data_IF_139053547161
#
_entry.id   IF_139053547161
#
_cell.length_a   1.000
_cell.length_b   1.000
_cell.length_c   1.000
_cell.angle_alpha   90.00
_cell.angle_beta   90.00
_cell.angle_gamma   90.00
#
_symmetry.space_group_name_H-M   'P 1'
#
loop_
_entity.id
_entity.type
_entity.pdbx_description
1 polymer ?
#
# COMPACT_ATOMS: atom_id res chain seq x y z
N UNK A 1 15.55 8.80 17.74
CA UNK A 1 14.31 8.34 16.92
C UNK A 1 14.84 9.01 15.26
N UNK A 2 14.87 8.07 14.50
CA UNK A 2 15.10 8.59 13.56
C UNK A 2 13.84 8.65 13.13
N UNK A 3 13.51 9.29 11.58
CA UNK A 3 13.17 9.71 10.75
C UNK A 3 13.10 8.28 9.82
N UNK A 4 11.31 7.82 9.91
CA UNK A 4 11.32 6.58 8.67
C UNK A 4 10.80 6.84 7.36
N UNK A 5 12.15 7.04 6.41
CA UNK A 5 11.38 7.25 4.86
C UNK A 5 11.08 6.20 4.28
N UNK A 6 10.39 5.28 4.59
CA UNK A 6 8.91 4.57 4.17
C UNK A 6 8.28 5.33 3.22
N UNK A 7 7.49 6.03 3.98
CA UNK A 7 6.33 7.04 3.88
C UNK A 7 6.41 8.25 3.05
N UNK A 8 7.95 8.23 3.57
CA UNK A 8 8.47 10.09 2.87
C UNK A 8 9.54 9.88 1.94
N UNK A 9 9.58 10.73 1.01
CA UNK A 9 10.63 11.02 0.01
C UNK A 9 11.97 10.75 0.77
N UNK A 10 13.13 10.10 -0.28
CA UNK A 10 14.26 10.30 0.33
C UNK A 10 14.55 11.52 0.29
N UNK A 11 15.83 12.43 1.17
CA UNK A 11 16.06 13.68 1.53
C UNK A 11 16.97 14.51 -0.16
N UNK A 12 17.97 13.07 -0.08
CA UNK A 12 17.92 13.36 -1.40
C UNK A 12 17.08 13.76 -3.07
N UNK A 13 16.38 13.05 -2.86
CA UNK A 13 15.41 13.64 -4.32
C UNK A 13 14.74 14.86 -4.86
N UNK A 14 15.35 15.86 -5.39
CA UNK A 14 15.17 16.90 -6.12
C UNK A 14 13.77 17.17 -6.10
N UNK A 15 13.38 16.34 -6.65
CA UNK A 15 11.63 16.62 -7.56
C UNK A 15 11.06 15.60 -7.29
N UNK A 16 10.50 14.90 -5.94
CA UNK A 16 9.93 13.48 -5.89
C UNK A 16 8.29 13.55 -6.62
N UNK A 17 7.50 14.81 -6.64
CA UNK A 17 6.59 14.43 -7.00
C UNK A 17 6.08 13.62 -8.63
N UNK A 18 7.69 13.99 -9.32
CA UNK A 18 7.43 13.56 -11.04
C UNK A 18 7.19 11.85 -10.79
N UNK A 19 6.63 11.51 -11.95
CA UNK A 19 6.37 10.36 -12.55
C UNK A 19 7.49 9.71 -12.52
N UNK A 20 8.70 10.12 -13.13
CA UNK A 20 9.68 9.19 -13.50
C UNK A 20 10.88 9.54 -12.35
N UNK A 21 10.87 10.35 -11.66
CA UNK A 21 11.50 9.99 -10.10
C UNK A 21 10.78 9.31 -9.45
N UNK A 22 9.73 8.85 -9.49
CA UNK A 22 8.87 7.79 -8.19
C UNK A 22 8.67 6.62 -9.17
N UNK A 23 8.93 6.38 -9.96
CA UNK A 23 9.27 5.31 -11.00
C UNK A 23 10.86 4.74 -11.02
N UNK A 24 11.49 5.94 -10.98
CA UNK A 24 12.74 4.86 -10.81
C UNK A 24 13.32 4.98 -9.14
N UNK A 25 12.80 5.47 -8.56
CA UNK A 25 13.01 5.29 -6.43
C UNK A 25 12.16 3.48 -6.50
N UNK A 26 11.98 2.69 -7.59
CA UNK A 26 10.85 1.65 -7.30
C UNK A 26 9.40 1.78 -7.47
N UNK A 27 8.79 3.01 -7.43
CA UNK A 27 7.14 3.26 -7.23
C UNK A 27 6.72 2.62 -8.65
N UNK A 28 5.42 1.96 -7.96
CA UNK A 28 4.74 1.37 -8.44
C UNK A 28 4.96 -1.02 -8.80
N UNK A 29 6.18 -0.79 -8.17
CA UNK A 29 7.13 -2.29 -8.53
C UNK A 29 6.12 -3.28 -7.76
N UNK A 30 5.56 -2.91 -6.55
CA UNK A 30 4.59 -3.78 -5.52
C UNK A 30 3.33 -3.99 -6.62
N UNK A 31 2.62 -2.70 -6.98
CA UNK A 31 1.49 -2.84 -8.03
C UNK A 31 1.55 -3.80 -9.17
N UNK A 32 2.50 -3.26 -9.80
CA UNK A 32 3.37 -4.27 -11.38
C UNK A 32 2.69 -5.32 -11.25
N UNK A 33 3.74 -5.85 -9.79
CA UNK A 33 3.65 -7.65 -9.60
C UNK A 33 2.44 -7.88 -9.06
N UNK A 34 1.53 -7.37 -8.43
CA UNK A 34 0.39 -7.82 -7.97
C UNK A 34 -0.62 -7.82 -9.01
N UNK A 35 -0.40 -7.03 -10.25
CA UNK A 35 -1.46 -7.48 -11.47
C UNK A 35 -0.33 -8.04 -12.67
N UNK A 36 0.64 -8.53 -12.90
CA UNK A 36 1.40 -9.33 -13.27
C UNK A 36 1.35 -10.75 -13.16
N UNK A 37 1.42 -11.06 -11.82
CA UNK A 37 0.92 -12.32 -11.34
C UNK A 37 -0.15 -12.65 -10.48
N UNK A 38 -1.10 -11.87 -11.19
CA UNK A 38 -2.64 -11.90 -10.69
C UNK A 38 -2.60 -12.46 -8.90
N UNK A 39 -2.39 -11.68 -8.38
CA UNK A 39 -2.02 -12.24 -6.85
C UNK A 39 -2.95 -12.32 -6.51
N UNK A 40 -4.05 -12.62 -5.13
CA UNK A 40 -5.44 -12.90 -5.30
C UNK A 40 -5.57 -11.81 -4.22
N UNK A 41 -6.70 -10.72 -4.26
CA UNK A 41 -6.95 -9.85 -3.35
C UNK A 41 -6.69 -10.20 -1.86
N UNK A 42 -7.48 -11.56 -1.50
CA UNK A 42 -7.42 -12.02 -0.17
C UNK A 42 -6.17 -11.97 0.62
N UNK A 43 -4.91 -12.67 -0.60
CA UNK A 43 -3.63 -13.05 -0.17
C UNK A 43 -3.03 -11.29 -0.08
N UNK A 44 -3.07 -10.22 -0.61
CA UNK A 44 -3.02 -8.66 -0.19
C UNK A 44 -3.62 -8.38 1.28
N UNK A 45 -4.06 -8.43 1.60
CA UNK A 45 -5.34 -8.59 2.77
C UNK A 45 -4.15 -9.55 3.59
N UNK A 46 -4.29 -10.50 3.39
CA UNK A 46 -3.43 -11.44 4.77
C UNK A 46 -1.92 -10.90 4.86
N UNK A 47 -1.19 -10.15 3.97
CA UNK A 47 -0.14 -9.92 3.92
C UNK A 47 0.17 -8.39 4.66
N UNK A 48 -1.24 -7.72 4.49
CA UNK A 48 -1.52 -6.44 5.34
C UNK A 48 -2.06 -6.85 7.15
N UNK A 49 -2.38 -7.76 7.46
CA UNK A 49 -2.82 -7.88 8.94
C UNK A 49 -1.79 -8.51 9.00
N UNK A 50 -0.87 -9.36 8.71
CA UNK A 50 0.71 -9.92 8.92
C UNK A 50 1.38 -9.01 9.35
N UNK A 51 1.84 -7.82 8.61
CA UNK A 51 2.49 -6.65 8.92
C UNK A 51 2.24 -6.01 9.68
N UNK A 52 0.82 -6.29 10.53
CA UNK A 52 1.13 -4.92 11.49
C UNK A 52 0.39 -3.66 11.64
N UNK A 53 0.10 -3.48 10.13
CA UNK A 53 -0.20 -1.99 10.11
C UNK A 53 -1.62 -1.75 10.40
N UNK A 54 -1.23 -0.05 11.16
CA UNK A 54 -2.27 -0.10 12.30
C UNK A 54 -2.65 2.07 11.88
N UNK A 55 -3.58 1.84 11.58
CA UNK A 55 -4.38 3.51 10.75
C UNK A 55 -3.30 4.24 11.34
N UNK A 56 -2.55 5.73 10.57
CA UNK A 56 -2.27 6.56 11.29
C UNK A 56 -2.79 8.06 11.25
N UNK A 57 -4.21 8.07 11.33
CA UNK A 57 -4.90 9.28 11.57
C UNK A 57 -5.38 9.30 13.22
N UNK A 58 -4.48 8.52 13.76
CA UNK A 58 -5.35 8.92 15.14
C UNK A 58 -5.48 7.61 16.05
N UNK A 59 -6.43 7.42 15.64
CA UNK A 59 -7.47 5.95 15.90
C UNK A 59 -6.25 4.37 16.47
N UNK A 60 -5.59 4.24 15.56
CA UNK A 60 -4.57 3.17 15.17
C UNK A 60 -5.48 1.64 15.12
N UNK A 61 -6.86 1.99 14.58
CA UNK A 61 -7.67 0.45 13.97
C UNK A 61 -6.64 -0.26 13.06
N UNK A 62 -6.65 -1.69 13.36
CA UNK A 62 -5.62 -2.19 12.22
C UNK A 62 -6.42 -2.33 10.84
N UNK A 63 -5.27 -1.98 10.07
CA UNK A 63 -5.90 -1.86 8.44
C UNK A 63 -5.91 -2.80 7.93
N UNK A 64 -5.49 -4.43 7.94
CA UNK A 64 -5.97 -4.99 7.25
C UNK A 64 -7.33 -6.02 8.21
N UNK A 65 -7.67 -5.81 9.26
CA UNK A 65 -8.89 -6.32 9.30
C UNK A 65 -9.48 -5.63 9.32
N UNK A 66 -9.43 -3.74 9.18
CA UNK A 66 -10.64 -2.96 8.62
C UNK A 66 -10.73 -3.73 6.91
N UNK A 67 -9.92 -3.92 6.05
CA UNK A 67 -10.12 -4.23 4.77
C UNK A 67 -10.86 -5.32 4.34
N UNK A 68 -10.97 -6.43 5.94
CA UNK A 68 -11.63 -7.48 5.73
C UNK A 68 -13.24 -7.65 5.90
N UNK A 69 -13.39 -6.62 6.09
CA UNK A 69 -14.50 -6.07 5.91
C UNK A 69 -15.35 -5.83 4.58
N UNK A 70 -15.25 -5.09 4.20
CA UNK A 70 -15.25 -5.61 2.29
C UNK A 70 -15.93 -6.37 1.43
N UNK A 71 -17.34 -6.55 1.40
CA UNK A 71 -17.96 -7.61 0.71
C UNK A 71 -17.02 -8.14 -0.27
N UNK A 72 -17.19 -9.29 -0.64
CA UNK A 72 -16.38 -9.61 -1.60
C UNK A 72 -16.93 -10.01 -3.00
N UNK A 73 -17.99 -10.38 -2.80
CA UNK A 73 -19.34 -10.30 -3.77
C UNK A 73 -20.36 -9.40 -3.94
N UNK A 74 -19.79 -8.28 -4.22
CA UNK A 74 -20.78 -7.11 -4.65
C UNK A 74 -20.89 -6.98 -6.19
N UNK A 75 -21.93 -7.30 -7.02
CA UNK A 75 -22.98 -6.90 -7.84
C UNK A 75 -21.98 -5.77 -8.06
N UNK A 76 -21.11 -5.54 -9.25
CA UNK A 76 -20.90 -3.89 -9.52
C UNK A 76 -21.64 -3.34 -10.02
N UNK A 77 -21.94 -2.43 -9.16
CA UNK A 77 -22.52 -0.71 -10.06
C UNK A 77 -22.35 -0.84 -11.55
N UNK A 78 -23.43 -0.76 -12.09
CA UNK A 78 -23.22 -0.84 -13.70
C UNK A 78 -23.33 0.79 -13.93
#
# INVERSE_FOLDING_TARGET
>A
MGICHICLPKPELSEPWRIESYSREGGYEAWRRILTERIDPADVVEQIKASGLRGRGGAGFPSGLKLSFMPRDVPGQK
#
